data_IF_841676807265
#
_entry.id   IF_841676807265
#
_cell.length_a   1.000
_cell.length_b   1.000
_cell.length_c   1.000
_cell.angle_alpha   90.00
_cell.angle_beta   90.00
_cell.angle_gamma   90.00
#
_symmetry.space_group_name_H-M   'P 1'
#
loop_
_entity.id
_entity.type
_entity.pdbx_description
1 polymer ?
#
# COMPACT_ATOMS: atom_id res chain seq x y z
N UNK A 1 10.04 0.71 -10.62
CA UNK A 1 8.36 0.77 -10.38
C UNK A 1 7.47 0.70 -11.06
N UNK A 2 7.29 -0.71 -10.56
CA UNK A 2 5.76 -0.44 -12.10
C UNK A 2 4.82 1.16 -12.36
N UNK A 3 3.97 1.09 -13.13
CA UNK A 3 3.04 2.56 -13.03
C UNK A 3 1.58 2.17 -11.89
N UNK A 4 1.48 1.06 -11.82
CA UNK A 4 0.81 0.60 -11.03
C UNK A 4 0.84 0.61 -9.60
N UNK A 5 2.21 0.30 -9.32
CA UNK A 5 2.84 0.22 -7.96
C UNK A 5 2.31 1.80 -7.39
N UNK A 6 3.14 2.74 -8.33
CA UNK A 6 3.35 4.54 -7.50
C UNK A 6 1.16 5.10 -7.44
N UNK A 7 0.39 4.56 -8.43
CA UNK A 7 -0.96 4.62 -8.41
C UNK A 7 -1.33 4.04 -6.72
N UNK A 8 -1.05 2.35 -6.91
CA UNK A 8 -1.63 2.04 -4.94
C UNK A 8 -1.11 2.83 -4.28
N UNK A 9 0.23 3.19 -4.32
CA UNK A 9 0.70 3.73 -3.14
C UNK A 9 0.22 5.36 -3.33
N UNK A 10 -0.12 6.16 -4.09
CA UNK A 10 -0.69 7.21 -4.07
C UNK A 10 -2.47 7.06 -3.51
N UNK A 11 -2.81 5.95 -3.91
CA UNK A 11 -3.83 6.14 -3.28
C UNK A 11 -4.09 5.31 -1.78
N UNK A 12 -3.47 4.87 -1.16
CA UNK A 12 -3.66 4.74 -0.24
C UNK A 12 -3.28 5.59 0.75
N UNK A 13 -1.80 6.30 0.62
CA UNK A 13 -1.72 7.83 1.43
C UNK A 13 -3.29 8.50 0.88
N UNK A 14 -3.19 8.72 0.24
CA UNK A 14 -4.99 9.47 0.58
C UNK A 14 -6.34 9.11 1.68
N UNK A 15 -6.52 7.81 1.21
CA UNK A 15 -7.29 6.79 1.58
C UNK A 15 -6.63 7.16 3.54
N UNK A 16 -5.44 6.84 3.73
CA UNK A 16 -5.12 6.86 5.51
C UNK A 16 -4.73 8.95 5.09
N UNK A 17 -5.10 9.18 4.64
CA UNK A 17 -5.22 11.01 5.13
C UNK A 17 -6.81 10.76 5.57
N UNK A 18 -7.48 10.61 4.43
CA UNK A 18 -9.18 10.42 4.50
C UNK A 18 -9.29 10.21 6.41
N UNK A 19 -9.06 8.62 6.57
CA UNK A 19 -9.05 8.20 7.64
C UNK A 19 -8.67 9.44 9.00
N UNK A 20 -7.46 9.78 9.05
CA UNK A 20 -7.00 10.79 9.75
C UNK A 20 -8.39 12.15 10.15
N UNK A 21 -8.33 12.55 8.72
CA UNK A 21 -9.05 13.94 8.96
C UNK A 21 -10.48 13.68 9.18
N UNK A 22 -11.12 12.29 8.49
CA UNK A 22 -12.91 12.11 8.90
C UNK A 22 -13.12 11.14 9.52
N UNK A 23 -12.52 10.52 10.26
CA UNK A 23 -12.45 9.66 11.00
C UNK A 23 -11.75 9.74 12.52
N UNK A 24 -11.08 10.89 12.46
CA UNK A 24 -10.29 10.85 13.52
C UNK A 24 -9.54 10.28 14.69
N UNK A 25 -9.08 9.35 12.96
CA UNK A 25 -8.03 8.14 13.19
C UNK A 25 -6.57 8.84 13.84
N UNK A 26 -6.21 8.11 14.92
CA UNK A 26 -4.44 8.18 15.07
C UNK A 26 -4.01 7.32 14.65
N UNK A 27 -3.24 7.37 13.59
CA UNK A 27 -2.40 6.37 12.92
C UNK A 27 -0.75 7.14 13.31
N UNK A 28 -0.12 5.77 13.74
CA UNK A 28 1.51 5.92 13.46
C UNK A 28 2.16 5.79 12.33
N UNK A 29 3.22 6.85 11.77
CA UNK A 29 3.97 6.52 10.99
C UNK A 29 4.24 5.04 10.48
N UNK A 30 4.28 4.28 11.60
CA UNK A 30 4.81 2.92 11.31
C UNK A 30 3.51 1.95 11.06
N UNK A 31 2.36 2.24 11.12
CA UNK A 31 1.24 1.61 11.02
C UNK A 31 0.68 2.40 9.73
N UNK A 32 0.65 3.09 9.35
CA UNK A 32 0.61 3.72 7.41
C UNK A 32 1.49 3.22 7.14
N UNK A 33 2.86 3.00 7.06
CA UNK A 33 3.64 2.12 5.84
C UNK A 33 3.68 0.68 5.84
N UNK A 34 2.89 -0.10 7.57
CA UNK A 34 2.49 -1.40 6.67
C UNK A 34 1.10 -1.02 6.53
N UNK A 35 0.54 -0.76 6.52
CA UNK A 35 -1.23 -0.15 5.59
C UNK A 35 -0.99 0.05 4.15
N UNK A 36 0.10 0.33 3.78
CA UNK A 36 0.89 1.01 2.66
C UNK A 36 1.25 -0.79 1.70
N UNK A 37 2.16 -0.99 2.42
CA UNK A 37 2.75 -2.04 1.79
C UNK A 37 1.51 -3.56 1.98
N UNK A 38 0.88 -3.44 2.84
CA UNK A 38 -0.03 -4.64 2.57
C UNK A 38 -1.42 -4.81 2.06
N UNK A 39 -1.46 -2.87 1.58
CA UNK A 39 -2.91 -3.05 0.25
C UNK A 39 -2.73 -2.94 -0.55
N UNK A 40 -1.36 -2.25 -0.91
CA UNK A 40 -1.03 -2.03 -1.93
C UNK A 40 -0.34 -3.72 -2.81
N UNK A 41 0.42 -4.07 -1.76
CA UNK A 41 0.65 -5.75 -2.61
C UNK A 41 -0.74 -6.81 -2.65
N UNK A 42 -1.90 -6.10 -2.22
CA UNK A 42 -3.46 -6.63 -2.21
C UNK A 42 -3.87 -6.78 -3.94
N UNK A 43 -3.60 -5.12 -4.07
CA UNK A 43 -4.17 -4.31 -4.97
C UNK A 43 -3.48 -5.13 -6.62
N UNK A 44 -2.15 -4.82 -6.24
CA UNK A 44 -1.20 -5.48 -7.51
C UNK A 44 -1.79 -6.60 -7.67
N UNK A 45 -1.44 -7.83 -6.50
CA UNK A 45 -1.23 -9.25 -6.77
C UNK A 45 -2.84 -9.68 -7.25
N UNK A 46 -4.06 -8.85 -6.89
CA UNK A 46 -5.15 -9.24 -7.17
C UNK A 46 -5.73 -8.21 -7.99
N UNK A 47 -5.44 -7.07 -8.79
CA UNK A 47 -5.96 -6.12 -9.93
C UNK A 47 -4.86 -5.85 -10.86
N UNK A 48 -3.63 -5.68 -10.75
CA UNK A 48 -2.57 -6.05 -11.90
C UNK A 48 -1.88 -7.28 -12.17
N UNK A 49 -2.75 -8.03 -11.96
CA UNK A 49 -2.03 -9.51 -12.99
C UNK A 49 -0.44 -9.90 -12.56
N UNK A 50 0.09 -9.33 -11.79
CA UNK A 50 1.42 -9.67 -11.18
C UNK A 50 1.50 -10.54 -10.21
N UNK A 51 0.85 -11.85 -10.08
CA UNK A 51 0.64 -13.00 -9.23
C UNK A 51 2.02 -13.54 -8.97
N UNK A 52 2.80 -13.26 -9.53
CA UNK A 52 4.25 -13.65 -9.45
C UNK A 52 5.11 -13.15 -7.58
N UNK A 53 4.48 -11.42 -7.30
CA UNK A 53 5.33 -11.38 -6.65
C UNK A 53 4.76 -11.67 -5.40
N UNK A 54 6.14 -12.33 -4.54
CA UNK A 54 6.16 -12.80 -3.45
C UNK A 54 5.87 -11.84 -1.93
N UNK A 55 5.23 -12.12 -1.48
CA UNK A 55 5.13 -11.46 0.12
C UNK A 55 6.32 -10.81 0.54
N UNK A 56 6.90 -11.77 0.45
CA UNK A 56 8.73 -11.19 1.31
C UNK A 56 9.60 -10.72 0.98
N UNK A 57 9.34 -10.60 -0.96
CA UNK A 57 10.17 -9.43 -1.79
C UNK A 57 9.45 -8.49 -1.98
N UNK A 58 8.11 -8.09 -1.80
CA UNK A 58 7.37 -6.87 -1.37
C UNK A 58 7.55 -6.38 -0.27
N UNK A 59 7.81 -7.57 0.89
CA UNK A 59 7.84 -6.20 2.41
C UNK A 59 9.06 -5.68 2.78
N UNK A 60 9.99 -6.57 2.01
CA UNK A 60 11.59 -6.02 1.87
C UNK A 60 11.57 -4.95 1.01
N UNK A 61 10.93 -4.21 0.31
CA UNK A 61 10.93 -3.30 -1.11
C UNK A 61 12.01 -3.94 -1.50
N UNK A 62 12.33 -5.12 -1.67
CA UNK A 62 13.19 -5.91 -2.71
C UNK A 62 12.73 -6.19 -4.31
N UNK A 63 12.45 -4.95 -4.94
CA UNK A 63 11.76 -4.92 -5.84
C UNK A 63 13.02 -5.57 -7.06
#
# INVERSE_FOLDING_TARGET
MCPCQVAATCWIIWLSRNDIIFKHKSTSVSKLISDVKAVSFTWIKNRAGLAEIGWDNWKAFNL
#
